data_IF_774881764243
#
_entry.id   IF_774881764243
#
_cell.length_a   1.000
_cell.length_b   1.000
_cell.length_c   1.000
_cell.angle_alpha   90.00
_cell.angle_beta   90.00
_cell.angle_gamma   90.00
#
_symmetry.space_group_name_H-M   'P 1'
#
loop_
_entity.id
_entity.type
_entity.pdbx_description
1 polymer ?
#
# COMPACT_ATOMS: atom_id res chain seq x y z
N UNK A 1 -16.90 4.09 -24.97
CA UNK A 1 -15.92 3.52 -24.52
C UNK A 1 -15.88 2.21 -23.36
N UNK A 2 -15.16 0.91 -23.99
CA UNK A 2 -15.34 0.13 -22.49
C UNK A 2 -14.35 0.75 -21.34
N UNK A 3 -14.83 1.00 -20.09
CA UNK A 3 -13.67 0.23 -18.94
C UNK A 3 -12.92 -0.62 -18.64
N UNK A 4 -11.43 -0.28 -18.62
CA UNK A 4 -10.49 -1.23 -18.50
C UNK A 4 -10.25 -0.86 -16.68
N UNK A 5 -10.53 -2.06 -16.52
CA UNK A 5 -9.47 -2.18 -15.09
C UNK A 5 -8.38 -2.52 -15.32
N UNK A 6 -6.95 -2.41 -14.78
CA UNK A 6 -6.16 -2.96 -15.00
C UNK A 6 -4.88 -3.05 -13.81
N UNK A 7 -4.63 -4.65 -13.66
CA UNK A 7 -4.39 -5.18 -12.11
C UNK A 7 -2.56 -5.28 -13.27
N UNK A 8 -1.82 -4.47 -11.66
CA UNK A 8 -0.57 -4.53 -11.87
C UNK A 8 0.20 -4.87 -10.33
N UNK A 9 1.56 -5.18 -10.16
CA UNK A 9 2.21 -5.43 -9.73
C UNK A 9 3.68 -4.36 -9.99
N UNK A 10 4.37 -4.00 -8.45
CA UNK A 10 5.46 -3.10 -8.75
C UNK A 10 6.35 -3.10 -7.62
N UNK A 11 7.53 -3.11 -7.75
CA UNK A 11 9.18 -2.50 -6.72
C UNK A 11 8.97 -1.07 -7.06
N UNK A 12 8.71 -0.75 -5.57
CA UNK A 12 8.48 1.13 -5.51
C UNK A 12 9.86 1.19 -5.09
N UNK A 13 10.90 0.97 -4.70
CA UNK A 13 12.17 1.05 -4.70
C UNK A 13 12.81 2.55 -5.50
N UNK A 14 12.64 2.37 -6.41
CA UNK A 14 13.01 3.77 -8.06
C UNK A 14 12.02 4.82 -7.48
N UNK A 15 11.11 4.80 -7.32
CA UNK A 15 9.71 5.47 -7.40
C UNK A 15 9.51 6.38 -6.50
N UNK A 16 9.13 7.71 -6.93
CA UNK A 16 8.69 8.61 -5.51
C UNK A 16 7.03 8.40 -5.55
N UNK A 17 6.62 7.14 -5.36
CA UNK A 17 5.28 6.84 -5.11
C UNK A 17 4.12 6.40 -6.47
N UNK A 18 3.21 6.31 -5.90
CA UNK A 18 2.14 5.66 -7.49
C UNK A 18 2.23 6.66 -7.83
N UNK A 19 1.59 7.92 -7.42
CA UNK A 19 0.64 8.84 -8.30
C UNK A 19 1.46 9.90 -9.01
N UNK A 20 1.36 9.89 -10.47
CA UNK A 20 1.93 10.88 -11.29
C UNK A 20 2.21 12.39 -10.53
N UNK A 21 3.32 13.01 -10.75
CA UNK A 21 3.29 14.27 -10.13
C UNK A 21 5.04 14.77 -10.96
N UNK A 22 4.79 15.89 -10.85
CA UNK A 22 5.77 17.24 -11.92
C UNK A 22 6.68 16.39 -11.23
N UNK A 23 7.89 16.39 -12.46
CA UNK A 23 9.02 15.85 -12.12
C UNK A 23 9.72 14.74 -10.97
N UNK A 24 8.87 14.09 -11.02
CA UNK A 24 9.33 12.84 -10.61
C UNK A 24 9.01 11.46 -10.90
N UNK A 25 9.83 10.50 -11.17
CA UNK A 25 9.77 9.46 -11.99
C UNK A 25 8.39 8.59 -10.45
N UNK A 26 7.47 8.21 -11.29
CA UNK A 26 6.09 7.59 -10.87
C UNK A 26 5.78 6.58 -11.32
N UNK A 27 4.93 5.14 -10.55
CA UNK A 27 4.47 4.32 -11.46
C UNK A 27 3.07 4.16 -12.70
N UNK A 28 2.27 5.33 -11.86
CA UNK A 28 1.96 6.10 -13.17
C UNK A 28 2.45 6.92 -13.98
N UNK A 29 2.99 6.80 -14.03
CA UNK A 29 3.98 8.35 -15.23
C UNK A 29 4.52 6.98 -16.56
N UNK A 30 5.07 5.89 -15.92
CA UNK A 30 5.61 4.72 -16.66
C UNK A 30 4.64 4.12 -16.97
N UNK A 31 3.69 3.76 -16.69
CA UNK A 31 2.37 3.11 -17.12
C UNK A 31 1.48 3.71 -18.19
N UNK A 32 1.49 4.91 -17.98
CA UNK A 32 1.16 6.06 -19.27
C UNK A 32 1.89 6.24 -20.46
N UNK A 33 3.59 6.12 -19.85
CA UNK A 33 4.56 6.27 -20.97
C UNK A 33 4.60 5.32 -21.77
N UNK A 34 4.11 3.91 -21.21
CA UNK A 34 4.31 2.26 -22.12
C UNK A 34 3.30 2.65 -22.99
N UNK A 35 1.83 3.33 -22.28
CA UNK A 35 0.80 3.26 -22.98
C UNK A 35 0.45 4.21 -24.41
N UNK A 36 1.02 5.15 -23.97
CA UNK A 36 1.69 6.15 -25.41
C UNK A 36 2.54 5.59 -26.41
N UNK A 37 3.72 5.08 -26.27
CA UNK A 37 4.25 4.12 -27.11
C UNK A 37 3.76 3.44 -27.48
N UNK A 38 2.89 2.42 -27.13
CA UNK A 38 2.34 1.31 -27.81
C UNK A 38 0.69 1.73 -28.52
N UNK A 39 0.06 2.70 -27.99
CA UNK A 39 -1.33 2.72 -28.50
C UNK A 39 -1.04 4.25 -29.09
N UNK A 40 0.05 4.74 -29.22
CA UNK A 40 0.12 6.26 -29.90
C UNK A 40 -0.69 7.63 -29.61
N UNK A 41 -1.51 7.43 -28.16
CA UNK A 41 -2.54 8.41 -27.50
C UNK A 41 -1.66 8.23 -26.06
N UNK A 42 -2.10 9.56 -25.74
CA UNK A 42 -1.98 9.48 -24.17
C UNK A 42 -3.42 9.44 -23.97
N UNK A 43 -3.06 8.73 -21.91
CA UNK A 43 -4.13 8.21 -21.27
C UNK A 43 -3.98 8.48 -20.01
N UNK A 44 -5.34 9.52 -19.28
CA UNK A 44 -4.77 9.27 -17.75
C UNK A 44 -5.82 8.30 -17.01
N UNK A 45 -4.92 7.37 -16.08
CA UNK A 45 -4.79 6.18 -15.64
C UNK A 45 -4.97 7.16 -14.05
N UNK A 46 -6.56 6.53 -13.25
CA UNK A 46 -7.30 6.35 -12.66
C UNK A 46 -6.76 5.30 -11.39
N UNK A 47 -5.82 5.86 -10.30
CA UNK A 47 -5.37 4.26 -9.32
C UNK A 47 -6.27 4.30 -8.50
N UNK A 48 -6.74 2.72 -7.84
CA UNK A 48 -6.78 2.61 -6.77
C UNK A 48 -6.71 3.08 -5.16
N UNK A 49 -5.22 2.73 -5.12
CA UNK A 49 -4.72 2.45 -3.97
C UNK A 49 -3.37 3.66 -4.19
N UNK A 50 -2.91 4.80 -3.66
CA UNK A 50 -2.25 5.57 -3.66
C UNK A 50 -0.90 5.03 -2.34
N UNK A 51 0.46 4.34 -2.88
CA UNK A 51 1.42 4.42 -2.37
C UNK A 51 2.74 5.14 -2.18
N UNK A 52 3.16 5.47 -1.01
CA UNK A 52 4.34 6.43 -0.57
C UNK A 52 5.20 5.93 -1.68
N UNK A 53 6.80 6.89 -1.61
CA UNK A 53 7.93 6.63 -2.44
C UNK A 53 8.22 5.50 -1.96
N UNK A 54 9.01 4.61 -2.43
CA UNK A 54 9.98 2.42 -2.07
C UNK A 54 8.44 2.15 -1.13
N UNK A 55 7.52 2.04 -1.53
CA UNK A 55 6.35 1.41 -0.85
C UNK A 55 5.95 0.36 -2.34
N UNK A 56 5.99 -1.10 -2.55
CA UNK A 56 5.92 -1.92 -3.13
C UNK A 56 4.49 -2.26 -3.15
N UNK A 57 4.03 -3.16 -4.29
CA UNK A 57 2.79 -3.47 -4.34
C UNK A 57 2.75 -5.25 -5.07
N UNK A 58 2.09 -5.82 -4.45
CA UNK A 58 1.76 -7.10 -4.83
C UNK A 58 0.28 -7.32 -6.17
N UNK A 59 -0.46 -6.43 -5.53
CA UNK A 59 -1.49 -5.67 -6.51
C UNK A 59 -2.12 -4.54 -6.13
N UNK A 60 -2.00 -3.96 -6.92
CA UNK A 60 -2.50 -2.81 -7.25
C UNK A 60 -3.81 -2.54 -8.87
N UNK A 61 -4.78 -1.62 -8.81
CA UNK A 61 -5.18 -1.42 -9.57
C UNK A 61 -5.16 0.24 -10.62
N UNK A 62 -4.93 0.41 -11.88
CA UNK A 62 -5.78 1.35 -12.37
C UNK A 62 -7.00 1.41 -12.81
N UNK A 63 -7.79 2.03 -13.03
CA UNK A 63 -9.00 2.42 -14.55
C UNK A 63 -8.67 2.92 -15.20
N UNK A 64 -9.47 2.95 -16.57
CA UNK A 64 -9.41 3.81 -18.09
C UNK A 64 -10.35 3.54 -18.78
N UNK A 65 -10.89 4.64 -19.44
CA UNK A 65 -11.70 4.78 -20.67
C UNK A 65 -10.99 4.12 -21.98
N UNK A 66 -10.84 3.35 -22.81
CA UNK A 66 -10.60 3.46 -24.42
C UNK A 66 -11.29 3.23 -25.25
N UNK A 67 -11.41 2.85 -26.52
CA UNK A 67 -11.97 2.30 -27.25
C UNK A 67 -11.73 0.80 -27.68
N UNK A 68 -10.36 0.32 -27.97
CA UNK A 68 -9.89 -0.83 -28.42
C UNK A 68 -8.42 -0.91 -28.12
N UNK A 69 -8.15 -2.04 -27.40
CA UNK A 69 -6.78 -2.40 -27.06
C UNK A 69 -6.35 -3.24 -28.05
N UNK A 70 -4.74 -2.93 -27.93
CA UNK A 70 -4.22 -3.75 -28.90
C UNK A 70 -4.36 -5.31 -28.56
N UNK A 71 -4.22 -6.48 -29.73
CA UNK A 71 -4.56 -7.30 -29.45
C UNK A 71 -3.97 -8.35 -28.57
N UNK A 72 -2.53 -8.00 -28.51
CA UNK A 72 -1.67 -8.58 -27.60
C UNK A 72 -1.29 -7.72 -26.46
N UNK A 73 -2.08 -6.55 -25.96
CA UNK A 73 -1.71 -5.59 -24.97
C UNK A 73 -1.09 -5.66 -23.84
N UNK A 74 -1.77 -6.46 -23.07
CA UNK A 74 -0.47 -6.66 -21.77
C UNK A 74 1.07 -7.68 -22.65
N UNK A 75 0.88 -8.24 -22.96
CA UNK A 75 2.21 -8.76 -23.56
C UNK A 75 3.51 -7.84 -24.25
N UNK A 76 2.67 -6.73 -25.18
CA UNK A 76 3.57 -5.73 -25.30
C UNK A 76 3.74 -4.66 -24.36
N UNK A 77 3.07 -4.16 -23.79
CA UNK A 77 2.76 -3.27 -22.41
C UNK A 77 4.05 -3.77 -21.71
N UNK A 78 3.95 -4.90 -21.18
CA UNK A 78 5.48 -5.42 -20.10
C UNK A 78 6.62 -5.67 -21.23
N UNK A 79 6.72 -5.65 -22.14
CA UNK A 79 7.53 -5.70 -23.19
C UNK A 79 8.80 -4.49 -23.05
N UNK A 80 7.90 -3.17 -22.89
CA UNK A 80 8.02 -1.59 -22.60
C UNK A 80 8.14 -0.95 -21.59
N UNK A 81 7.61 -1.98 -20.19
CA UNK A 81 7.47 -1.41 -18.88
C UNK A 81 8.95 -1.76 -18.33
N UNK A 82 9.25 -0.92 -17.22
CA UNK A 82 10.90 -1.18 -16.99
C UNK A 82 10.70 -2.32 -15.86
N UNK A 83 11.59 -3.28 -15.36
CA UNK A 83 11.74 -4.80 -14.80
C UNK A 83 10.81 -4.37 -13.57
N UNK A 84 11.09 -3.91 -13.26
CA UNK A 84 10.11 -3.11 -11.59
C UNK A 84 8.57 -3.13 -11.76
N UNK A 85 7.91 -2.67 -12.95
CA UNK A 85 6.49 -3.04 -12.96
C UNK A 85 6.00 -3.88 -13.80
N UNK A 86 5.35 -4.85 -13.23
CA UNK A 86 4.81 -5.84 -14.19
C UNK A 86 3.20 -5.60 -14.12
N UNK A 87 2.45 -5.68 -15.45
CA UNK A 87 0.90 -6.07 -15.43
C UNK A 87 0.29 -7.49 -15.84
N UNK A 88 -0.50 -7.99 -14.98
CA UNK A 88 -0.70 -8.79 -14.76
C UNK A 88 -2.51 -9.28 -15.75
N UNK A 89 -3.28 -8.91 -15.08
CA UNK A 89 -4.90 -8.95 -15.56
C UNK A 89 -5.58 -7.55 -16.26
N UNK A 90 -6.29 -7.82 -17.31
CA UNK A 90 -6.76 -6.46 -17.58
C UNK A 90 -8.52 -7.15 -17.88
N UNK A 91 -9.51 -6.23 -17.47
CA UNK A 91 -10.89 -6.52 -17.41
C UNK A 91 -11.56 -5.59 -17.61
N UNK A 92 -12.57 -5.51 -18.61
CA UNK A 92 -13.78 -4.72 -19.09
C UNK A 92 -14.76 -5.05 -18.01
N UNK A 93 -15.09 -3.50 -16.97
CA UNK A 93 -16.00 -3.80 -16.46
C UNK A 93 -17.34 -2.64 -16.78
N UNK A 94 -18.18 -2.36 -15.82
CA UNK A 94 -19.35 -1.63 -16.53
C UNK A 94 -18.67 0.10 -16.31
N UNK A 95 -19.43 0.76 -16.99
CA UNK A 95 -18.64 2.06 -17.18
C UNK A 95 -18.71 2.70 -15.94
N UNK A 96 -19.35 2.83 -14.90
CA UNK A 96 -19.49 3.40 -13.61
C UNK A 96 -18.79 2.83 -12.79
N UNK A 97 -18.38 1.45 -12.92
CA UNK A 97 -17.09 0.83 -11.73
C UNK A 97 -15.60 1.45 -11.77
N UNK A 98 -15.32 2.20 -10.10
CA UNK A 98 -14.57 2.68 -10.44
C UNK A 98 -13.27 2.61 -8.83
N UNK A 99 -12.22 1.90 -9.85
CA UNK A 99 -11.14 1.74 -9.06
C UNK A 99 -10.55 1.89 -7.80
N UNK A 100 -11.07 2.86 -7.18
CA UNK A 100 -10.61 3.80 -5.60
C UNK A 100 -12.33 3.70 -5.50
N UNK A 101 -12.78 3.68 -5.48
CA UNK A 101 -14.67 4.04 -4.69
C UNK A 101 -14.96 2.90 -4.79
N UNK A 102 -14.91 1.70 -5.13
CA UNK A 102 -16.01 0.20 -5.52
C UNK A 102 -14.86 -0.63 -4.45
N UNK A 103 -13.59 -0.53 -4.19
CA UNK A 103 -12.52 -0.99 -3.28
C UNK A 103 -13.02 -1.04 -2.03
N UNK A 104 -13.53 -2.73 -1.84
CA UNK A 104 -13.96 -2.55 -0.32
C UNK A 104 -13.02 -2.64 0.28
N UNK A 105 -11.78 -3.51 0.22
CA UNK A 105 -10.54 -3.32 1.34
C UNK A 105 -9.32 -3.04 0.72
N UNK A 106 -8.46 -2.61 1.62
CA UNK A 106 -6.98 -2.83 1.12
C UNK A 106 -5.83 -3.45 2.27
N UNK A 107 -5.05 -4.58 1.59
CA UNK A 107 -4.34 -5.00 2.73
C UNK A 107 -2.79 -5.11 2.67
N UNK A 108 -2.26 -4.56 3.69
CA UNK A 108 -0.82 -4.23 3.94
C UNK A 108 0.11 -5.33 4.71
N UNK A 109 1.04 -5.49 4.20
CA UNK A 109 1.98 -6.38 5.17
C UNK A 109 3.32 -5.50 5.22
N UNK A 110 4.08 -5.17 6.51
CA UNK A 110 4.91 -4.47 6.45
C UNK A 110 5.89 -5.78 7.33
N UNK A 111 7.27 -6.04 6.43
CA UNK A 111 7.92 -6.97 6.68
C UNK A 111 9.16 -6.56 7.38
N UNK A 112 9.50 -7.87 8.24
CA UNK A 112 11.24 -7.08 9.04
C UNK A 112 11.55 -8.56 9.50
N UNK A 113 13.41 -8.52 9.31
CA UNK A 113 13.83 -9.30 9.25
C UNK A 113 15.36 -9.11 10.48
N UNK A 114 15.52 -10.31 11.49
CA UNK A 114 16.34 -9.95 12.56
C UNK A 114 17.63 -9.99 13.02
N UNK A 115 17.88 -11.17 11.74
CA UNK A 115 19.27 -11.62 11.34
C UNK A 115 19.63 -10.54 10.08
N UNK A 116 20.98 -10.64 9.97
CA UNK A 116 21.43 -9.58 8.75
C UNK A 116 21.71 -11.02 7.71
N UNK A 117 20.54 -10.13 5.99
CA UNK A 117 20.65 -10.79 4.83
C UNK A 117 20.38 -9.56 4.04
N UNK A 118 21.43 -9.51 2.93
CA UNK A 118 21.44 -8.91 1.74
C UNK A 118 20.56 -8.95 0.92
N UNK A 119 19.78 -9.92 0.81
CA UNK A 119 18.46 -10.37 -0.01
C UNK A 119 17.79 -9.76 0.09
N UNK A 120 17.27 -9.07 1.62
CA UNK A 120 15.93 -8.72 2.13
C UNK A 120 16.21 -7.10 2.20
N UNK A 121 17.15 -6.28 1.70
CA UNK A 121 17.68 -5.31 2.29
C UNK A 121 16.02 -4.22 1.57
N UNK A 122 16.36 -4.44 0.63
CA UNK A 122 14.87 -3.11 -0.08
C UNK A 122 13.64 -4.48 0.15
N UNK A 123 13.31 -5.26 0.85
CA UNK A 123 11.93 -5.63 0.76
C UNK A 123 11.44 -5.96 1.97
N UNK A 124 12.20 -5.94 3.25
CA UNK A 124 12.08 -5.52 4.80
C UNK A 124 13.44 -4.82 5.31
N UNK A 125 12.48 -4.56 6.58
CA UNK A 125 13.56 -3.52 7.55
C UNK A 125 14.21 -4.13 8.13
N UNK A 126 15.30 -4.50 8.05
CA UNK A 126 16.32 -4.90 9.00
C UNK A 126 15.92 -4.22 10.97
N UNK A 127 15.86 -5.10 11.35
CA UNK A 127 15.66 -4.74 13.10
C UNK A 127 15.63 -6.06 14.33
N UNK A 128 17.32 -5.29 14.66
CA UNK A 128 18.15 -6.45 15.16
C UNK A 128 17.99 -6.56 16.71
N UNK A 129 16.49 -5.34 17.30
CA UNK A 129 16.59 -5.30 18.71
C UNK A 129 15.38 -6.40 19.07
N UNK A 130 15.70 -6.52 20.69
CA UNK A 130 14.61 -7.54 21.05
C UNK A 130 13.51 -6.96 21.32
N UNK A 131 12.46 -7.89 20.87
CA UNK A 131 11.10 -7.61 20.92
C UNK A 131 10.17 -8.29 21.83
N UNK A 132 9.56 -7.85 22.23
CA UNK A 132 8.04 -8.45 22.80
C UNK A 132 6.67 -8.67 22.54
N UNK A 133 6.68 -9.46 21.56
CA UNK A 133 5.84 -9.89 20.36
C UNK A 133 4.46 -10.11 21.26
N UNK A 134 4.22 -10.70 22.34
CA UNK A 134 2.87 -10.48 23.51
C UNK A 134 2.39 -8.94 23.10
N UNK A 135 3.68 -8.02 23.56
CA UNK A 135 2.96 -6.88 23.77
C UNK A 135 2.22 -6.02 22.28
N UNK A 136 3.29 -6.32 20.94
CA UNK A 136 2.66 -6.30 19.58
C UNK A 136 1.70 -6.74 19.19
N UNK A 137 1.17 -7.99 19.46
CA UNK A 137 0.36 -8.32 19.49
C UNK A 137 -1.26 -7.89 20.40
N UNK A 138 -0.77 -7.74 21.58
CA UNK A 138 -1.92 -6.56 21.95
C UNK A 138 -2.14 -5.29 21.64
N UNK A 139 -1.06 -4.86 21.22
CA UNK A 139 -0.89 -3.48 20.40
C UNK A 139 -1.86 -3.59 19.06
N UNK A 140 -1.69 -4.52 18.42
CA UNK A 140 -2.21 -4.67 17.15
C UNK A 140 -3.91 -4.70 17.78
N UNK A 141 -4.01 -5.46 18.38
CA UNK A 141 -5.46 -5.85 18.72
C UNK A 141 -6.34 -4.48 19.45
N UNK A 142 -5.85 -3.65 20.05
CA UNK A 142 -6.36 -2.52 19.84
C UNK A 142 -6.41 -1.70 18.77
N UNK A 143 -5.49 -1.32 17.96
CA UNK A 143 -5.48 -0.95 16.14
C UNK A 143 -7.12 -1.75 15.79
N UNK A 144 -7.23 -2.78 15.80
CA UNK A 144 -8.66 -3.35 15.48
C UNK A 144 -9.60 -3.12 16.59
N UNK A 145 -9.36 -2.41 17.11
CA UNK A 145 -11.04 -1.90 18.07
C UNK A 145 -10.72 -0.33 17.87
N UNK A 146 -10.10 0.95 16.95
CA UNK A 146 -10.19 1.76 16.66
C UNK A 146 -10.52 2.20 15.33
N UNK A 147 -11.59 3.54 15.11
CA UNK A 147 -11.91 3.75 14.22
C UNK A 147 -11.63 5.45 13.61
N UNK A 148 -10.39 6.10 14.58
CA UNK A 148 -10.41 7.43 14.48
C UNK A 148 -8.67 7.10 14.44
N UNK A 149 -8.10 7.37 13.57
CA UNK A 149 -6.63 7.78 13.14
C UNK A 149 -5.89 9.03 12.75
N UNK A 150 -6.59 9.75 12.82
CA UNK A 150 -5.77 11.39 13.15
C UNK A 150 -4.70 10.83 13.51
N UNK A 151 -3.85 10.84 14.51
CA UNK A 151 -2.83 10.83 14.82
C UNK A 151 -1.68 10.25 13.84
N UNK A 152 -2.53 9.23 13.41
CA UNK A 152 -1.42 8.39 12.27
C UNK A 152 -1.59 8.64 10.51
N UNK A 153 -1.91 9.87 11.06
CA UNK A 153 -1.95 10.49 9.65
C UNK A 153 -0.56 11.60 9.17
N UNK A 154 0.10 11.12 8.16
CA UNK A 154 1.08 12.30 8.00
C UNK A 154 0.59 13.73 7.70
N UNK A 155 1.32 14.47 8.05
CA UNK A 155 0.83 15.91 7.95
C UNK A 155 0.90 16.72 6.45
N UNK A 156 -0.05 17.66 6.22
CA UNK A 156 -0.17 18.03 4.74
C UNK A 156 -1.00 17.00 3.78
N UNK A 157 -1.97 16.55 5.05
CA UNK A 157 -2.72 15.50 4.03
C UNK A 157 -4.00 16.52 3.22
N UNK A 158 -4.68 16.13 2.21
CA UNK A 158 -6.50 16.05 1.57
C UNK A 158 -7.05 15.57 2.52
N UNK A 159 -6.94 14.80 2.94
CA UNK A 159 -8.00 13.79 3.60
C UNK A 159 -8.72 14.99 4.93
N UNK A 160 -10.23 15.15 4.67
CA UNK A 160 -11.39 15.75 5.46
C UNK A 160 -11.34 14.61 6.45
N UNK A 161 -11.47 13.74 6.37
CA UNK A 161 -12.63 12.08 7.00
C UNK A 161 -11.12 11.28 7.45
N UNK A 162 -10.75 11.04 9.15
CA UNK A 162 -9.52 10.15 9.39
C UNK A 162 -10.42 9.56 9.87
N UNK A 163 -11.87 8.87 9.78
CA UNK A 163 -11.92 7.74 9.98
C UNK A 163 -11.94 6.36 9.23
N UNK A 164 -11.81 5.24 9.82
CA UNK A 164 -10.92 4.05 9.22
C UNK A 164 -11.33 2.84 9.94
N UNK A 165 -12.21 1.85 8.96
CA UNK A 165 -12.85 0.60 9.49
C UNK A 165 -11.73 -0.47 9.36
N UNK A 166 -11.34 -1.04 10.69
CA UNK A 166 -10.39 -1.96 10.95
C UNK A 166 -11.10 -3.78 10.35
N UNK A 167 -10.34 -4.73 9.42
CA UNK A 167 -10.80 -5.62 9.79
C UNK A 167 -10.19 -6.65 9.93
N UNK A 168 -8.73 -6.52 9.89
CA UNK A 168 -7.46 -7.12 10.24
C UNK A 168 -6.15 -6.25 11.16
N UNK A 169 -5.58 -6.72 12.03
CA UNK A 169 -4.22 -6.44 12.48
C UNK A 169 -3.80 -7.52 13.59
N UNK A 170 -2.64 -8.18 12.98
CA UNK A 170 -2.00 -8.53 13.61
C UNK A 170 -0.77 -9.04 12.94
N UNK A 171 0.63 -9.39 13.90
CA UNK A 171 1.49 -9.95 13.66
C UNK A 171 1.48 -11.14 13.13
N UNK A 172 2.92 -11.77 12.23
CA UNK A 172 2.87 -12.93 12.12
C UNK A 172 4.63 -13.03 12.33
N UNK A 173 4.90 -14.36 13.22
CA UNK A 173 6.29 -14.91 13.05
C UNK A 173 6.72 -15.68 12.47
N UNK A 174 7.72 -15.84 11.92
CA UNK A 174 8.30 -16.96 10.94
C UNK A 174 9.80 -16.64 11.36
N UNK A 175 10.17 -17.76 12.10
CA UNK A 175 11.98 -18.02 12.35
C UNK A 175 12.24 -16.52 12.85
N UNK A 176 13.15 -16.28 12.17
CA UNK A 176 13.63 -14.82 12.21
C UNK A 176 12.98 -13.45 10.99
N UNK A 177 11.71 -13.50 10.92
CA UNK A 177 11.21 -12.67 10.36
C UNK A 177 10.13 -12.27 11.06
N UNK A 178 9.40 -11.20 11.27
CA UNK A 178 8.27 -10.63 11.69
C UNK A 178 7.22 -10.25 10.46
N UNK A 179 5.78 -10.03 10.13
CA UNK A 179 5.27 -9.56 9.85
C UNK A 179 3.86 -8.91 10.42
N UNK A 180 3.75 -7.21 9.96
CA UNK A 180 2.50 -6.69 10.06
C UNK A 180 1.66 -7.10 9.44
N UNK A 181 0.19 -7.97 9.39
CA UNK A 181 -0.86 -7.76 8.63
C UNK A 181 -1.95 -6.94 9.08
N UNK A 182 -2.12 -5.71 7.98
CA UNK A 182 -3.62 -5.33 8.59
C UNK A 182 -4.61 -4.71 7.24
N UNK A 183 -5.27 -4.92 7.75
CA UNK A 183 -6.48 -4.33 6.31
C UNK A 183 -7.75 -3.48 7.21
N UNK A 184 -8.09 -3.22 5.90
CA UNK A 184 -8.69 -1.74 6.08
C UNK A 184 -9.69 -1.77 4.99
N UNK A 185 -10.93 -0.49 4.93
CA UNK A 185 -12.14 0.08 4.00
C UNK A 185 -10.80 0.85 3.15
N UNK A 186 -9.93 1.29 3.86
CA UNK A 186 -9.26 2.46 3.75
C UNK A 186 -8.06 3.11 4.45
N UNK A 187 -7.14 3.31 3.52
CA UNK A 187 -5.97 3.84 5.27
C UNK A 187 -5.56 5.56 4.26
N UNK A 188 -4.92 5.99 5.75
CA UNK A 188 -4.63 7.48 5.51
C UNK A 188 -3.23 7.73 4.84
N UNK A 189 -2.72 8.89 4.87
CA UNK A 189 -1.17 8.71 4.40
C UNK A 189 -0.22 8.24 5.15
N UNK A 190 0.69 7.30 4.95
CA UNK A 190 1.86 7.18 5.81
C UNK A 190 1.04 6.35 6.99
N UNK A 191 -0.08 6.08 7.20
CA UNK A 191 -0.83 5.52 8.47
C UNK A 191 0.01 4.27 8.79
N UNK A 192 0.00 2.75 7.78
CA UNK A 192 0.69 1.70 8.40
C UNK A 192 1.81 1.68 8.65
N UNK A 193 2.58 2.56 7.68
CA UNK A 193 4.13 2.99 8.61
C UNK A 193 4.50 3.58 9.95
N UNK A 194 3.68 4.51 10.46
CA UNK A 194 2.90 5.19 11.67
C UNK A 194 2.60 4.44 12.95
N UNK A 195 1.57 3.29 12.27
CA UNK A 195 1.39 2.24 13.33
C UNK A 195 2.71 1.25 13.76
N UNK A 196 2.73 0.57 12.60
CA UNK A 196 3.63 -0.53 12.66
C UNK A 196 4.97 0.08 13.52
N UNK A 197 5.42 1.60 13.58
CA UNK A 197 6.57 1.86 13.88
C UNK A 197 6.25 2.43 15.75
N UNK A 198 4.73 2.43 16.22
CA UNK A 198 4.85 2.79 17.27
C UNK A 198 4.63 1.48 18.34
N UNK A 199 4.28 0.37 17.24
CA UNK A 199 4.04 -0.71 17.52
C UNK A 199 5.16 -1.86 18.35
N UNK A 200 6.19 -1.20 17.55
CA UNK A 200 7.78 -1.55 17.51
C UNK A 200 8.51 -0.49 19.02
N UNK A 201 7.89 0.24 19.42
CA UNK A 201 7.91 0.82 20.35
C UNK A 201 7.73 0.45 21.50
N UNK A 202 6.31 0.08 21.50
CA UNK A 202 5.92 -0.83 22.79
C UNK A 202 6.16 -1.94 22.75
N UNK A 203 6.83 -2.71 21.37
CA UNK A 203 7.61 -4.35 22.01
C UNK A 203 9.31 -3.91 22.10
N UNK A 204 9.74 -2.69 22.09
CA UNK A 204 10.49 -2.50 22.74
C UNK A 204 11.11 -1.90 24.25
N UNK A 205 9.57 -1.98 24.54
CA UNK A 205 9.21 -1.14 25.84
C UNK A 205 9.98 -0.03 26.34
N UNK A 206 9.96 1.02 24.98
CA UNK A 206 10.13 2.35 25.42
C UNK A 206 8.65 3.61 25.12
N UNK A 207 7.68 2.97 25.00
CA UNK A 207 6.01 3.39 25.58
C UNK A 207 5.40 1.77 26.20
N UNK A 208 4.62 2.37 27.08
CA UNK A 208 3.56 1.47 27.58
C UNK A 208 2.53 0.80 26.65
N UNK A 209 1.49 0.47 26.74
CA UNK A 209 0.25 -0.13 26.57
C UNK A 209 -0.69 1.05 26.51
N UNK A 210 -0.57 1.49 27.53
CA UNK A 210 -1.93 2.80 28.10
C UNK A 210 -1.27 3.95 27.44
N UNK A 211 0.19 4.27 27.19
CA UNK A 211 0.81 5.40 26.70
C UNK A 211 0.79 5.11 24.79
N UNK A 212 0.71 3.69 24.56
CA UNK A 212 0.64 3.86 22.90
C UNK A 212 -1.35 4.06 22.68
N UNK A 213 -1.95 3.44 23.72
CA UNK A 213 -3.92 3.86 23.52
C UNK A 213 -3.73 5.37 23.56
N UNK A 214 -3.06 5.93 24.47
CA UNK A 214 -3.64 7.76 24.83
C UNK A 214 -3.84 7.97 23.27
N UNK A 215 -2.24 7.64 22.25
CA UNK A 215 -2.14 8.41 21.51
C UNK A 215 -3.20 8.78 20.57
N UNK A 216 -4.21 7.61 20.58
CA UNK A 216 -5.78 7.66 19.61
C UNK A 216 -6.35 8.77 19.85
N UNK A 217 -6.15 9.11 21.31
CA UNK A 217 -7.16 10.59 21.35
C UNK A 217 -6.21 11.28 21.72
N UNK A 218 -4.84 11.49 21.21
CA UNK A 218 -4.48 12.96 21.25
C UNK A 218 -4.55 13.59 19.54
N UNK A 219 -4.71 15.23 19.92
CA UNK A 219 -5.02 15.93 18.89
C UNK A 219 -3.74 16.33 18.46
N UNK A 220 -2.63 15.38 18.44
CA UNK A 220 -1.22 15.85 18.00
C UNK A 220 -0.80 14.68 17.25
N UNK A 221 0.20 14.72 16.19
CA UNK A 221 0.89 13.66 15.29
C UNK A 221 1.46 12.43 15.71
N UNK A 222 1.31 11.36 15.53
CA UNK A 222 2.22 10.41 16.12
C UNK A 222 3.86 10.87 15.34
N UNK A 223 5.27 10.65 15.91
CA UNK A 223 6.28 11.01 16.01
C UNK A 223 7.10 9.93 15.22
N UNK A 224 6.37 8.88 15.62
CA UNK A 224 7.29 7.61 15.17
C UNK A 224 6.91 7.31 13.77
N UNK A 225 8.01 7.10 12.78
CA UNK A 225 7.93 6.62 11.60
C UNK A 225 9.24 5.54 11.54
N UNK A 226 9.11 5.00 9.77
CA UNK A 226 9.95 3.53 9.50
C UNK A 226 10.18 4.08 8.15
N UNK A 227 11.45 3.07 7.71
CA UNK A 227 11.32 2.72 6.16
C UNK A 227 10.25 2.56 5.48
N UNK A 228 10.03 3.01 3.79
CA UNK A 228 8.58 2.20 3.01
C UNK A 228 9.38 1.06 2.61
N UNK A 229 10.25 0.62 1.77
CA UNK A 229 10.96 -0.41 1.47
C UNK A 229 10.74 -1.96 1.87
N UNK A 230 9.84 -1.84 3.76
CA UNK A 230 9.47 -2.86 4.59
C UNK A 230 7.59 -3.05 3.79
N UNK A 231 7.07 -1.92 3.31
CA UNK A 231 5.41 -1.76 3.01
C UNK A 231 5.16 -2.23 1.85
N UNK A 232 4.42 -3.65 1.70
CA UNK A 232 4.03 -3.81 0.72
C UNK A 232 2.07 -4.00 0.70
N UNK A 233 1.35 -3.71 -0.19
CA UNK A 233 0.24 -3.57 -0.68
C UNK A 233 -0.32 -4.98 -1.34
N UNK A 234 -0.58 -5.73 -1.18
CA UNK A 234 -0.82 -7.36 -0.98
C UNK A 234 -2.21 -7.47 -2.21
N UNK A 235 -3.46 -6.83 -1.12
CA UNK A 235 -4.32 -6.95 -2.17
C UNK A 235 -5.23 -6.04 -1.83
N UNK A 236 -6.40 -5.52 -2.71
CA UNK A 236 -7.06 -4.55 -2.97
C UNK A 236 -8.30 -5.18 -3.61
N UNK A 237 -9.22 -5.74 -2.42
CA UNK A 237 -10.56 -6.53 -2.88
C UNK A 237 -11.97 -5.28 -3.49
N UNK A 238 -12.57 -6.43 -4.33
CA UNK A 238 -13.73 -5.37 -5.09
C UNK A 238 -14.83 -6.09 -4.62
N UNK A 239 -15.97 -5.90 -5.09
CA UNK A 239 -17.05 -6.53 -4.81
C UNK A 239 -17.21 -8.27 -6.47
N UNK A 240 -17.10 -9.31 -5.53
CA UNK A 240 -17.28 -10.66 -6.66
C UNK A 240 -17.43 -10.20 -8.15
N UNK A 241 -18.71 -9.32 -8.16
CA UNK A 241 -19.22 -9.48 -9.72
C UNK A 241 -18.06 -8.66 -10.47
N UNK A 242 -17.14 -8.28 -9.78
CA UNK A 242 -16.09 -7.68 -10.77
C UNK A 242 -14.79 -8.54 -11.69
N UNK A 243 -14.84 -9.76 -11.27
CA UNK A 243 -13.82 -10.46 -11.35
C UNK A 243 -14.01 -11.99 -11.91
N UNK A 244 -15.17 -12.16 -11.79
CA UNK A 244 -15.67 -13.61 -12.37
C UNK A 244 -16.04 -13.86 -13.61
#
# INVERSE_FOLDING_TARGET
>A
MPRYFLELSYKGTNYSGFQKQENANTIQAEVEKAFLVLQGQSITLIGSSRTDAGVHALQNYFHFDYEELHPQFLYKMNAILPEDIALKKINILPANAHSRFDALSRRYEYRIYRKKNPFLQNFALYYPFKLDIQLMEEAATIIGTKNYFFPFCKTNTQAKNFNCTMYKSQWVTKEDSLMYIIEANRFLRGMVRLLTASMLQVGRKKISIEEFNRIFDANEKCGFSIPSHGLFLTHVNFPNAYFN
#
